data_IF_278488711446
#
_entry.id   IF_278488711446
#
_cell.length_a   1.000
_cell.length_b   1.000
_cell.length_c   1.000
_cell.angle_alpha   90.00
_cell.angle_beta   90.00
_cell.angle_gamma   90.00
#
_symmetry.space_group_name_H-M   'P 1'
#
loop_
_entity.id
_entity.type
_entity.pdbx_description
1 polymer ?
#
# COMPACT_ATOMS: atom_id res chain seq x y z
N UNK A 1 -2.46 44.04 -73.33
CA UNK A 1 -2.20 41.96 -73.36
C UNK A 1 -3.63 42.38 -72.10
N UNK A 2 -4.56 41.43 -72.81
CA UNK A 2 -5.63 40.80 -71.92
C UNK A 2 -4.98 39.55 -71.13
N UNK A 3 -6.31 39.81 -69.73
CA UNK A 3 -6.77 38.20 -69.62
C UNK A 3 -7.67 38.49 -68.71
N UNK A 4 -8.96 38.12 -68.81
CA UNK A 4 -10.46 37.49 -68.24
C UNK A 4 -10.56 36.66 -66.85
N UNK A 5 -11.60 37.05 -66.24
CA UNK A 5 -12.15 36.10 -65.64
C UNK A 5 -11.91 35.79 -64.16
N UNK A 6 -12.44 35.50 -63.20
CA UNK A 6 -13.84 35.57 -62.61
C UNK A 6 -14.70 34.79 -61.48
N UNK A 7 -15.77 35.20 -60.72
CA UNK A 7 -16.20 35.04 -59.77
C UNK A 7 -16.88 33.54 -58.97
N UNK A 8 -16.80 33.05 -58.17
CA UNK A 8 -17.77 32.39 -56.83
C UNK A 8 -16.85 31.73 -56.31
N UNK A 9 -17.28 31.56 -55.05
CA UNK A 9 -18.81 31.17 -53.93
C UNK A 9 -19.01 31.23 -52.97
N UNK A 10 -20.36 32.12 -52.64
CA UNK A 10 -20.94 32.56 -51.28
C UNK A 10 -21.91 31.36 -50.50
N UNK A 11 -21.84 29.81 -51.67
CA UNK A 11 -22.84 28.99 -51.29
C UNK A 11 -22.50 27.45 -50.42
N UNK A 12 -20.72 27.93 -49.75
CA UNK A 12 -20.33 26.92 -49.03
C UNK A 12 -20.32 27.03 -47.45
N UNK A 13 -20.42 28.10 -46.97
CA UNK A 13 -21.03 28.66 -45.72
C UNK A 13 -22.47 27.88 -44.86
N UNK A 14 -23.35 27.93 -45.66
CA UNK A 14 -24.42 27.24 -45.40
C UNK A 14 -24.67 26.02 -45.04
N UNK A 15 -23.88 25.04 -45.69
CA UNK A 15 -24.18 23.61 -45.65
C UNK A 15 -23.33 23.04 -44.55
N UNK A 16 -22.09 23.48 -44.19
CA UNK A 16 -21.83 23.03 -42.80
C UNK A 16 -21.78 23.04 -41.18
N UNK A 17 -23.01 24.27 -41.01
CA UNK A 17 -23.70 24.23 -39.87
C UNK A 17 -24.73 22.77 -39.60
N UNK A 18 -25.59 22.75 -40.93
CA UNK A 18 -26.71 21.94 -40.56
C UNK A 18 -26.16 20.27 -40.13
N UNK A 19 -24.85 20.24 -40.58
CA UNK A 19 -24.46 18.70 -40.41
C UNK A 19 -23.80 18.34 -38.89
N UNK A 20 -23.68 19.26 -38.40
CA UNK A 20 -22.90 18.91 -36.69
C UNK A 20 -24.11 19.59 -35.85
N UNK A 21 -25.53 19.40 -36.03
CA UNK A 21 -26.72 19.02 -35.04
C UNK A 21 -27.15 18.16 -35.11
N UNK A 22 -27.09 17.41 -36.34
CA UNK A 22 -27.46 15.51 -36.52
C UNK A 22 -26.72 14.63 -35.78
N UNK A 23 -25.19 15.00 -35.58
CA UNK A 23 -24.51 13.75 -34.95
C UNK A 23 -24.99 14.00 -33.23
N UNK A 24 -24.89 15.33 -33.15
CA UNK A 24 -25.20 14.89 -31.39
C UNK A 24 -26.32 14.26 -30.75
N UNK A 25 -27.55 14.37 -31.85
CA UNK A 25 -28.50 13.83 -31.49
C UNK A 25 -29.03 12.31 -30.95
N UNK A 26 -28.08 11.69 -32.91
CA UNK A 26 -28.08 10.13 -32.50
C UNK A 26 -27.01 9.88 -31.53
N UNK A 27 -26.01 10.30 -31.09
CA UNK A 27 -24.76 9.43 -29.88
C UNK A 27 -25.30 9.53 -28.72
N UNK A 28 -26.50 10.66 -28.29
CA UNK A 28 -27.39 10.14 -27.12
C UNK A 28 -28.24 9.20 -26.94
N UNK A 29 -28.73 8.83 -27.87
CA UNK A 29 -30.09 7.81 -27.94
C UNK A 29 -29.52 6.56 -27.80
N UNK A 30 -27.96 6.31 -28.20
CA UNK A 30 -27.49 4.92 -28.50
C UNK A 30 -26.55 4.63 -26.95
N UNK A 31 -26.40 5.37 -26.32
CA UNK A 31 -25.62 5.18 -24.55
C UNK A 31 -26.48 4.81 -23.44
N UNK A 32 -27.97 5.28 -23.87
CA UNK A 32 -28.73 4.87 -22.51
C UNK A 32 -29.98 3.46 -22.33
N UNK A 33 -29.90 2.94 -23.73
CA UNK A 33 -30.36 1.82 -23.49
C UNK A 33 -29.15 0.59 -23.79
N UNK A 34 -28.87 0.13 -22.52
CA UNK A 34 -28.44 -1.27 -22.61
C UNK A 34 -28.24 -1.49 -21.21
N UNK A 35 -29.03 -1.47 -20.08
CA UNK A 35 -28.92 -1.98 -18.87
C UNK A 35 -29.67 -3.50 -19.26
N UNK A 36 -28.90 -4.40 -18.94
CA UNK A 36 -29.43 -5.81 -17.89
C UNK A 36 -29.44 -5.70 -16.98
N UNK A 37 -30.66 -5.65 -16.34
CA UNK A 37 -31.25 -6.20 -15.15
C UNK A 37 -31.01 -7.65 -14.89
N UNK A 38 -30.40 -8.27 -13.86
CA UNK A 38 -30.31 -9.90 -14.13
C UNK A 38 -30.87 -9.77 -12.18
N UNK A 39 -32.13 -10.55 -12.08
CA UNK A 39 -32.64 -10.34 -10.83
C UNK A 39 -32.15 -11.66 -10.13
N UNK A 40 -31.97 -11.71 -8.71
CA UNK A 40 -32.21 -12.23 -7.72
C UNK A 40 -32.78 -13.72 -7.63
N UNK A 41 -32.26 -14.56 -7.41
CA UNK A 41 -32.86 -15.69 -7.08
C UNK A 41 -32.52 -16.39 -5.45
N UNK A 42 -33.54 -16.69 -5.07
CA UNK A 42 -33.80 -16.80 -3.67
C UNK A 42 -33.96 -18.39 -3.65
N UNK A 43 -33.46 -19.34 -2.31
CA UNK A 43 -33.98 -20.83 -2.13
C UNK A 43 -33.47 -20.94 -0.72
N UNK A 44 -34.51 -20.76 0.12
CA UNK A 44 -35.11 -21.45 1.51
C UNK A 44 -34.77 -22.99 1.10
N UNK A 45 -34.48 -23.58 2.33
CA UNK A 45 -34.94 -24.64 3.17
C UNK A 45 -35.74 -25.75 2.97
N UNK A 46 -35.55 -27.02 3.72
CA UNK A 46 -35.25 -27.22 5.12
C UNK A 46 -34.85 -28.53 5.33
N UNK A 47 -34.58 -28.75 6.82
CA UNK A 47 -34.57 -30.00 8.07
C UNK A 47 -35.27 -31.15 7.23
N UNK A 48 -34.63 -32.48 8.23
CA UNK A 48 -35.80 -33.34 8.63
C UNK A 48 -34.37 -34.16 9.63
N UNK A 49 -34.21 -34.58 10.68
CA UNK A 49 -34.89 -35.06 11.13
C UNK A 49 -33.70 -37.35 11.72
N UNK A 50 -32.74 -36.73 12.52
CA UNK A 50 -33.51 -38.05 13.97
C UNK A 50 -33.29 -39.51 13.39
N UNK A 51 -32.40 -40.31 13.89
CA UNK A 51 -32.56 -40.48 15.76
C UNK A 51 -31.89 -41.75 15.90
N UNK A 52 -31.11 -41.62 17.09
CA UNK A 52 -30.17 -42.82 17.84
C UNK A 52 -29.69 -44.24 17.30
N UNK A 53 -28.64 -44.60 18.25
CA UNK A 53 -28.62 -45.80 19.07
C UNK A 53 -26.86 -45.80 19.81
N UNK A 54 -26.96 -45.81 20.61
CA UNK A 54 -26.00 -46.29 21.51
C UNK A 54 -25.91 -47.86 21.77
N UNK A 55 -24.82 -48.59 21.82
CA UNK A 55 -24.12 -49.39 22.32
C UNK A 55 -22.61 -50.25 21.90
N UNK A 56 -21.94 -50.27 23.28
CA UNK A 56 -21.10 -51.30 23.82
C UNK A 56 -19.59 -51.81 23.14
N UNK A 57 -18.41 -51.70 23.44
CA UNK A 57 -17.14 -52.66 23.02
C UNK A 57 -17.29 -53.85 24.07
N UNK A 58 -16.22 -54.47 24.04
CA UNK A 58 -14.67 -54.31 23.34
C UNK A 58 -14.16 -55.16 22.97
N UNK A 59 -12.43 -55.23 22.42
CA UNK A 59 -11.91 -56.06 22.48
C UNK A 59 -10.46 -55.70 21.16
N UNK A 60 -9.16 -55.61 21.50
CA UNK A 60 -8.40 -55.78 21.22
C UNK A 60 -7.34 -56.21 19.66
N UNK A 61 -6.97 -55.25 18.92
CA UNK A 61 -5.42 -55.77 18.32
C UNK A 61 -5.30 -54.59 17.17
N UNK A 62 -3.86 -54.36 17.00
CA UNK A 62 -3.33 -53.10 15.50
C UNK A 62 -2.98 -54.16 14.59
N UNK A 63 -2.08 -53.24 13.66
CA UNK A 63 -2.20 -51.78 13.51
C UNK A 63 -1.73 -51.98 11.74
N UNK A 64 -2.64 -50.11 11.50
CA UNK A 64 -2.13 -50.17 10.60
C UNK A 64 -2.32 -48.23 10.72
N UNK A 65 -1.45 -47.23 9.71
CA UNK A 65 -1.34 -46.03 9.83
C UNK A 65 -2.62 -45.35 9.19
N UNK A 66 -3.58 -44.85 9.90
CA UNK A 66 -4.79 -43.53 9.60
C UNK A 66 -4.30 -42.72 9.14
N UNK A 67 -3.90 -42.56 7.53
CA UNK A 67 -3.64 -40.88 6.98
C UNK A 67 -5.06 -39.97 7.30
N UNK A 68 -4.71 -39.21 7.78
CA UNK A 68 -5.50 -37.72 8.24
C UNK A 68 -5.63 -37.45 6.98
N UNK A 69 -7.50 -37.82 6.46
CA UNK A 69 -7.99 -37.20 5.63
C UNK A 69 -8.30 -36.01 5.67
N UNK A 70 -7.53 -35.09 5.09
CA UNK A 70 -7.44 -33.45 4.86
C UNK A 70 -9.31 -33.21 4.71
N UNK A 71 -9.90 -32.66 5.41
CA UNK A 71 -10.99 -32.20 4.97
C UNK A 71 -10.75 -30.68 4.16
N UNK A 72 -11.76 -30.40 2.96
CA UNK A 72 -11.16 -29.33 2.40
C UNK A 72 -12.23 -28.14 3.03
N UNK A 73 -12.37 -27.34 3.16
CA UNK A 73 -13.00 -26.51 3.67
C UNK A 73 -12.47 -24.95 5.17
N UNK A 74 -10.95 -25.54 5.30
CA UNK A 74 -10.32 -24.65 6.25
C UNK A 74 -9.65 -23.58 5.61
N UNK A 75 -10.28 -21.76 5.79
CA UNK A 75 -9.09 -20.98 5.56
C UNK A 75 -7.85 -21.12 5.74
N UNK A 76 -6.68 -21.33 4.97
CA UNK A 76 -5.67 -21.42 5.56
C UNK A 76 -5.41 -20.96 6.62
N UNK A 77 -4.60 -21.19 7.43
CA UNK A 77 -4.54 -20.14 8.60
C UNK A 77 -3.50 -19.14 8.05
N UNK A 78 -3.83 -18.02 7.88
CA UNK A 78 -3.30 -16.80 7.58
C UNK A 78 -1.39 -16.94 8.05
N UNK A 79 -0.35 -16.57 6.91
CA UNK A 79 1.15 -17.16 8.23
C UNK A 79 1.33 -16.51 8.63
N UNK A 80 2.09 -16.38 9.97
CA UNK A 80 1.99 -15.56 11.07
C UNK A 80 3.04 -14.21 10.73
N UNK A 81 3.25 -13.85 9.89
CA UNK A 81 3.76 -12.46 9.46
C UNK A 81 2.36 -11.60 9.29
N UNK A 82 1.54 -11.99 9.03
CA UNK A 82 0.24 -11.37 8.76
C UNK A 82 -0.60 -11.65 10.02
N UNK A 83 -0.45 -11.62 10.83
CA UNK A 83 -1.42 -11.56 12.22
C UNK A 83 -0.44 -10.46 12.70
N UNK A 84 -1.30 -9.31 12.55
CA UNK A 84 -0.60 -7.92 12.69
C UNK A 84 -2.58 -7.44 13.26
N UNK A 85 -2.11 -6.74 14.19
CA UNK A 85 -3.64 -5.81 14.94
C UNK A 85 -3.90 -5.12 14.04
N UNK A 86 -5.46 -5.08 13.99
CA UNK A 86 -6.30 -4.00 12.90
C UNK A 86 -5.63 -2.67 12.91
N UNK A 87 -5.56 -2.18 13.95
CA UNK A 87 -4.90 -0.61 13.88
C UNK A 87 -3.68 -0.54 13.71
N UNK A 88 -2.60 -1.72 13.75
CA UNK A 88 -1.42 -1.69 13.38
C UNK A 88 -1.21 -2.04 11.87
N UNK A 89 -1.93 -1.82 11.50
CA UNK A 89 -1.76 -2.25 9.75
C UNK A 89 -1.72 -1.32 8.89
N UNK A 90 -0.07 -0.97 8.15
CA UNK A 90 0.18 0.04 7.07
C UNK A 90 -0.55 -0.74 5.75
N UNK A 91 -1.01 0.23 4.98
CA UNK A 91 -2.03 0.06 3.63
C UNK A 91 -0.38 -0.12 2.15
N UNK A 92 -0.75 -1.45 1.70
CA UNK A 92 -0.08 -1.66 1.05
C UNK A 92 -0.48 -1.34 -0.23
N UNK A 93 -1.77 -0.73 -0.91
CA UNK A 93 -2.59 -0.89 -1.77
C UNK A 93 -2.79 0.87 -1.66
N UNK A 94 -2.07 1.59 -1.32
CA UNK A 94 -2.28 3.29 -1.29
C UNK A 94 -2.59 3.90 -2.60
N UNK A 95 -1.97 3.15 -3.38
CA UNK A 95 -2.50 3.98 -5.60
C UNK A 95 -3.41 3.01 -5.64
N UNK A 96 -4.27 2.45 -5.43
CA UNK A 96 -5.10 1.94 -6.52
C UNK A 96 -5.84 0.53 -5.58
N UNK A 97 -7.19 0.39 -6.12
CA UNK A 97 -8.08 -0.62 -5.43
C UNK A 97 -7.28 -1.98 -5.71
N UNK A 98 -7.20 -3.02 -5.01
CA UNK A 98 -6.11 -4.11 -5.63
C UNK A 98 -7.32 -5.67 -5.25
N UNK A 99 -7.47 -6.73 -5.87
CA UNK A 99 -7.90 -7.64 -5.37
C UNK A 99 -6.93 -8.83 -4.46
N UNK A 100 -7.37 -9.14 -3.51
CA UNK A 100 -6.26 -10.46 -2.79
C UNK A 100 -5.00 -11.15 -3.83
N UNK A 101 -5.47 -11.29 -4.63
CA UNK A 101 -4.19 -12.63 -5.74
C UNK A 101 -3.14 -10.98 -5.57
N UNK A 102 -3.74 -9.69 -6.15
CA UNK A 102 -2.83 -8.18 -6.22
C UNK A 102 -2.26 -8.23 -5.39
N UNK A 103 -2.77 -8.25 -4.09
CA UNK A 103 -2.08 -7.78 -3.08
C UNK A 103 -1.10 -8.54 -2.51
N UNK A 104 -1.13 -10.04 -2.46
CA UNK A 104 -0.29 -11.37 -2.12
C UNK A 104 0.75 -10.98 -3.14
N UNK A 105 0.37 -10.11 -4.60
CA UNK A 105 1.61 -11.05 -5.44
C UNK A 105 2.50 -9.60 -4.98
N UNK A 106 2.21 -8.33 -4.82
CA UNK A 106 3.14 -7.68 -4.39
C UNK A 106 3.89 -7.75 -3.16
N UNK A 107 3.64 -9.14 -2.19
CA UNK A 107 4.26 -9.93 -0.96
C UNK A 107 3.56 -9.39 0.06
N UNK A 108 2.19 -8.98 0.28
CA UNK A 108 1.18 -8.41 1.16
C UNK A 108 0.80 -9.22 1.67
N UNK A 109 -0.41 -8.72 2.80
CA UNK A 109 -0.96 -9.95 3.75
C UNK A 109 -2.48 -8.97 3.12
N UNK A 110 -3.71 -10.00 3.09
CA UNK A 110 -4.82 -9.79 2.55
C UNK A 110 -5.73 -10.06 3.79
N UNK A 111 -6.34 -9.04 4.63
CA UNK A 111 -7.32 -9.75 5.17
C UNK A 111 -8.80 -8.91 5.54
N UNK A 112 -9.67 -9.09 5.10
CA UNK A 112 -10.78 -7.72 4.70
C UNK A 112 -11.28 -7.48 5.96
N UNK A 113 -11.41 -6.27 6.36
CA UNK A 113 -11.92 -5.07 7.43
C UNK A 113 -13.25 -5.47 7.95
N UNK A 114 -13.15 -5.43 9.21
CA UNK A 114 -14.70 -5.74 9.54
C UNK A 114 -15.06 -4.58 9.44
N UNK A 115 -16.74 -4.48 8.50
CA UNK A 115 -17.69 -3.02 7.93
C UNK A 115 -17.44 -2.41 9.24
N UNK A 116 -17.58 -1.17 9.22
CA UNK A 116 -17.79 -0.19 10.30
C UNK A 116 -18.98 0.47 9.89
N UNK A 117 -19.84 0.55 10.43
CA UNK A 117 -21.26 1.04 10.12
C UNK A 117 -20.68 2.67 10.39
N UNK A 118 -20.58 3.39 9.54
CA UNK A 118 -19.99 4.83 9.25
C UNK A 118 -19.55 5.19 7.99
N UNK A 119 -19.64 6.84 7.56
CA UNK A 119 -19.61 7.19 6.19
C UNK A 119 -17.33 6.96 6.23
N UNK A 120 -17.41 6.57 4.43
CA UNK A 120 -16.16 6.28 4.02
C UNK A 120 -14.95 7.18 4.69
N UNK A 121 -14.46 7.09 6.12
CA UNK A 121 -13.34 7.14 6.55
C UNK A 121 -12.49 6.28 5.23
N UNK A 122 -11.00 6.48 5.30
CA UNK A 122 -9.96 5.71 5.17
C UNK A 122 -9.52 4.73 5.86
N UNK A 123 -10.70 3.79 5.81
CA UNK A 123 -11.09 2.58 6.52
C UNK A 123 -9.75 1.70 7.03
N UNK A 124 -9.76 0.66 8.04
CA UNK A 124 -8.52 -0.48 7.92
C UNK A 124 -8.07 -1.10 6.81
N UNK A 125 -6.96 -0.85 6.31
CA UNK A 125 -6.49 -1.57 5.31
C UNK A 125 -6.57 -3.30 5.02
N UNK A 126 -7.15 -3.76 3.79
CA UNK A 126 -7.75 -5.09 3.86
C UNK A 126 -6.52 -5.50 3.05
N UNK A 127 -5.53 -5.02 2.26
CA UNK A 127 -4.24 -5.44 1.84
C UNK A 127 -3.01 -4.34 2.72
N UNK A 128 -2.63 -5.37 3.44
CA UNK A 128 -1.49 -4.40 4.73
C UNK A 128 0.33 -4.93 4.77
N UNK A 129 0.94 -4.26 4.93
CA UNK A 129 2.30 -4.77 4.74
C UNK A 129 2.34 -6.04 5.88
N UNK A 130 2.94 -7.56 5.68
CA UNK A 130 3.67 -7.82 6.48
C UNK A 130 4.81 -6.88 7.87
N UNK A 131 5.16 -7.86 8.49
CA UNK A 131 6.14 -7.12 9.45
C UNK A 131 7.87 -7.92 8.83
N UNK A 132 7.48 -8.64 7.72
CA UNK A 132 8.77 -9.16 7.28
C UNK A 132 8.67 -8.59 5.86
N UNK A 133 7.90 -7.73 5.31
CA UNK A 133 8.03 -6.40 4.09
C UNK A 133 9.16 -6.22 3.49
N UNK A 134 9.67 -6.05 2.81
CA UNK A 134 11.28 -5.68 2.27
C UNK A 134 11.28 -4.29 1.99
N UNK A 135 11.93 -3.85 2.95
CA UNK A 135 12.69 -2.13 3.84
C UNK A 135 14.22 -2.05 3.32
N UNK A 136 14.48 -1.08 3.72
CA UNK A 136 15.85 -0.26 3.57
C UNK A 136 16.49 -1.08 4.57
N UNK A 137 18.07 -1.53 4.46
CA UNK A 137 19.04 -2.44 5.66
C UNK A 137 19.76 -1.06 5.69
N UNK A 138 20.03 -0.40 7.34
CA UNK A 138 21.18 0.30 7.66
C UNK A 138 22.36 -0.90 7.17
N UNK A 139 23.63 -0.13 6.92
CA UNK A 139 24.86 -0.44 6.71
C UNK A 139 26.09 0.76 6.74
N UNK A 140 27.04 0.38 6.81
CA UNK A 140 28.20 1.47 6.86
C UNK A 140 27.98 2.64 8.48
N UNK A 141 27.39 2.18 8.95
CA UNK A 141 27.16 3.26 10.11
C UNK A 141 28.15 4.04 10.58
N UNK A 142 28.66 5.19 10.62
CA UNK A 142 29.93 5.54 11.19
C UNK A 142 29.30 7.08 12.02
N UNK A 143 30.29 7.56 13.03
CA UNK A 143 29.81 8.81 13.82
C UNK A 143 30.48 9.80 13.22
N UNK A 144 30.05 10.74 13.20
CA UNK A 144 30.33 12.29 12.55
C UNK A 144 30.51 13.16 13.34
N UNK A 145 31.42 14.12 13.59
CA UNK A 145 31.21 15.54 14.21
C UNK A 145 30.25 16.13 14.95
N UNK A 146 28.63 15.90 13.87
CA UNK A 146 27.75 16.56 14.69
C UNK A 146 26.63 15.12 14.58
N UNK A 147 26.96 13.83 15.02
CA UNK A 147 25.85 12.72 15.14
C UNK A 147 26.29 11.27 14.40
N UNK A 148 25.24 11.40 12.96
CA UNK A 148 25.70 9.93 12.77
C UNK A 148 25.19 9.79 10.94
N UNK A 149 26.68 9.08 10.32
CA UNK A 149 26.09 9.11 9.01
C UNK A 149 26.18 7.14 8.37
N UNK A 150 25.17 6.93 7.60
CA UNK A 150 24.99 5.68 6.94
C UNK A 150 24.36 5.70 5.66
N UNK A 151 24.72 4.48 5.13
CA UNK A 151 24.37 3.87 3.64
C UNK A 151 22.93 3.20 4.00
N UNK A 152 21.69 3.77 3.24
CA UNK A 152 20.28 2.54 3.39
C UNK A 152 20.63 1.98 2.38
N UNK A 153 20.59 0.50 2.22
CA UNK A 153 20.18 -0.32 0.93
C UNK A 153 19.27 -1.08 0.69
N UNK A 154 18.06 -0.78 -0.28
CA UNK A 154 16.66 -2.47 -0.98
C UNK A 154 17.47 -3.22 -1.36
N UNK A 155 16.99 -4.33 -1.24
CA UNK A 155 17.38 -5.58 -2.32
C UNK A 155 16.30 -5.47 -3.50
N UNK A 156 14.51 -5.28 -3.01
CA UNK A 156 13.98 -5.72 -3.71
C UNK A 156 13.23 -4.41 -3.55
N UNK A 157 12.62 -4.49 -4.81
CA UNK A 157 11.44 -3.05 -5.75
C UNK A 157 10.34 -2.98 -4.91
N UNK A 158 9.74 -1.92 -4.62
CA UNK A 158 8.34 -1.82 -4.26
C UNK A 158 7.75 -1.66 -5.37
N UNK A 159 6.14 -1.61 -5.28
CA UNK A 159 5.27 -1.37 -6.34
C UNK A 159 5.28 -0.20 -7.23
N UNK A 160 5.96 0.77 -6.85
CA UNK A 160 6.36 2.23 -7.03
C UNK A 160 7.29 2.26 -8.00
N UNK A 161 7.33 2.89 -9.43
CA UNK A 161 8.50 2.81 -10.17
C UNK A 161 9.74 3.77 -9.61
N UNK A 162 10.50 3.29 -9.90
CA UNK A 162 11.79 4.62 -9.78
C UNK A 162 12.22 4.39 -8.47
N UNK A 163 12.71 3.38 -7.92
CA UNK A 163 12.97 3.06 -6.45
C UNK A 163 13.98 3.92 -6.74
N UNK A 164 14.69 3.97 -5.28
CA UNK A 164 16.13 4.37 -6.07
C UNK A 164 16.93 4.01 -4.28
N UNK A 165 17.67 2.67 -4.84
CA UNK A 165 17.46 1.89 -4.20
C UNK A 165 18.83 1.78 -2.99
N UNK A 166 19.74 2.42 -3.26
CA UNK A 166 21.35 3.30 -2.24
C UNK A 166 20.91 4.40 -2.14
N UNK A 167 20.55 5.08 -0.50
CA UNK A 167 20.58 6.34 0.15
C UNK A 167 21.13 6.41 0.98
N UNK A 168 21.39 7.95 1.39
CA UNK A 168 22.61 8.82 2.51
C UNK A 168 21.48 8.40 3.62
N UNK A 169 22.04 7.99 4.67
CA UNK A 169 21.56 8.72 5.95
C UNK A 169 22.20 9.32 6.84
N UNK A 170 21.75 11.48 7.06
CA UNK A 170 22.70 11.80 8.05
C UNK A 170 21.84 12.26 8.88
N UNK A 171 22.04 12.05 10.23
CA UNK A 171 21.58 12.34 11.82
C UNK A 171 22.51 13.46 12.31
N UNK A 172 21.58 14.17 12.32
CA UNK A 172 22.68 15.83 13.21
C UNK A 172 21.83 16.23 14.36
N UNK A 173 22.63 16.01 15.51
CA UNK A 173 22.28 16.32 16.81
C UNK A 173 22.32 17.54 17.05
N UNK A 174 21.76 18.63 16.26
CA UNK A 174 22.09 20.31 16.37
C UNK A 174 21.75 21.06 17.76
N UNK A 175 20.87 20.59 18.37
CA UNK A 175 21.15 21.37 19.67
C UNK A 175 20.52 20.17 20.46
N UNK A 176 20.42 20.72 22.00
CA UNK A 176 18.94 19.91 23.03
C UNK A 176 18.15 19.43 22.76
N UNK A 177 17.76 19.95 21.67
CA UNK A 177 16.29 19.87 21.99
C UNK A 177 16.00 19.54 20.51
N UNK A 178 16.71 19.90 19.59
CA UNK A 178 16.82 19.52 18.07
C UNK A 178 17.42 18.81 17.56
N UNK A 179 16.56 17.55 17.05
CA UNK A 179 17.50 16.38 16.37
C UNK A 179 17.12 16.92 15.26
N UNK A 180 17.62 16.62 13.81
CA UNK A 180 17.67 16.71 12.60
C UNK A 180 17.87 15.45 12.12
N UNK A 181 17.55 14.39 10.87
CA UNK A 181 18.21 13.78 9.96
C UNK A 181 17.38 14.15 8.59
N UNK A 182 18.17 13.44 7.60
CA UNK A 182 18.01 13.65 6.18
C UNK A 182 18.31 12.17 5.67
N UNK A 183 17.47 11.89 4.52
CA UNK A 183 17.42 10.58 4.14
C UNK A 183 17.62 11.60 2.42
N UNK A 184 18.65 10.94 1.52
CA UNK A 184 18.93 11.57 0.42
C UNK A 184 19.43 10.81 -0.80
N UNK A 185 19.40 10.85 -1.94
CA UNK A 185 19.87 10.18 -2.80
C UNK A 185 21.39 10.29 -3.01
N UNK A 186 22.57 9.77 -2.80
CA UNK A 186 23.93 10.60 -2.88
C UNK A 186 23.90 10.43 -4.20
N UNK A 187 23.72 9.64 -4.73
CA UNK A 187 23.81 10.18 -6.83
C UNK A 187 23.54 10.98 -7.36
N UNK A 188 22.24 11.04 -7.29
CA UNK A 188 21.31 12.53 -7.66
C UNK A 188 21.02 13.23 -6.78
N UNK A 189 21.65 15.20 -7.04
CA UNK A 189 20.49 15.79 -6.29
C UNK A 189 19.13 16.23 -6.37
N UNK A 190 18.27 15.96 -5.29
CA UNK A 190 17.14 15.83 -5.74
C UNK A 190 16.76 17.99 -5.31
N UNK A 191 15.05 17.61 -4.94
CA UNK A 191 14.67 19.08 -4.87
C UNK A 191 14.49 19.15 -3.59
N UNK A 192 15.02 20.28 -2.82
CA UNK A 192 15.13 20.51 -1.56
C UNK A 192 14.43 21.88 -1.42
N UNK A 193 13.43 22.29 -0.52
CA UNK A 193 12.84 23.04 -0.08
C UNK A 193 13.77 24.34 0.16
N UNK A 194 13.83 25.60 -0.47
CA UNK A 194 15.02 26.57 -0.08
C UNK A 194 14.34 27.02 1.02
N UNK A 195 15.17 27.00 2.23
CA UNK A 195 14.84 27.40 3.50
C UNK A 195 16.46 27.82 4.52
N UNK A 196 16.46 29.04 4.80
CA UNK A 196 17.79 29.09 5.38
C UNK A 196 17.48 28.38 7.10
N UNK A 197 18.28 27.66 7.19
CA UNK A 197 18.39 26.30 8.36
C UNK A 197 19.36 27.25 9.69
N UNK A 198 19.25 27.16 10.84
CA UNK A 198 20.49 27.44 11.62
C UNK A 198 21.33 26.49 11.38
N UNK A 199 22.76 27.25 11.21
CA UNK A 199 24.01 26.66 11.33
C UNK A 199 24.63 25.43 12.52
N UNK A 200 25.13 24.32 11.86
CA UNK A 200 25.12 23.07 13.28
C UNK A 200 26.60 22.98 12.88
N UNK A 201 27.63 23.30 14.15
CA UNK A 201 28.76 22.95 13.73
C UNK A 201 29.68 21.67 14.59
N UNK A 202 28.50 21.46 15.73
CA UNK A 202 29.17 20.25 16.37
C UNK A 202 27.76 19.63 17.62
N UNK A 203 28.21 18.12 17.31
CA UNK A 203 27.11 17.35 18.59
C UNK A 203 26.48 18.26 19.71
N UNK A 204 25.40 18.73 19.69
CA UNK A 204 24.84 19.03 20.87
C UNK A 204 25.87 17.96 22.53
N UNK A 205 25.79 19.04 23.35
CA UNK A 205 26.58 18.17 24.32
C UNK A 205 26.14 17.21 25.64
N UNK A 206 25.08 17.80 25.44
CA UNK A 206 23.82 17.26 26.85
C UNK A 206 22.17 17.34 25.91
N UNK A 207 21.79 16.45 24.60
CA UNK A 207 20.89 16.25 24.29
C UNK A 207 19.72 15.41 25.15
N UNK A 208 18.74 15.97 24.80
CA UNK A 208 17.18 15.87 25.86
C UNK A 208 16.75 14.48 25.27
N UNK A 209 16.78 13.83 24.24
CA UNK A 209 17.20 13.12 23.20
C UNK A 209 18.06 11.82 22.75
N UNK A 210 17.84 10.55 22.71
CA UNK A 210 18.59 9.58 22.42
C UNK A 210 18.13 9.18 21.03
N UNK A 211 19.10 8.50 20.26
CA UNK A 211 19.13 8.06 18.98
C UNK A 211 19.23 6.77 18.72
N UNK A 212 18.43 5.37 18.56
CA UNK A 212 18.82 4.37 18.12
C UNK A 212 18.24 3.91 16.46
N UNK A 213 19.17 3.36 16.16
CA UNK A 213 18.67 2.68 14.60
C UNK A 213 18.84 1.33 14.48
N UNK A 214 17.32 1.51 13.75
CA UNK A 214 17.26 -0.08 13.68
C UNK A 214 18.03 -0.82 12.29
N UNK A 215 18.28 -1.64 12.15
CA UNK A 215 19.13 -2.75 11.23
C UNK A 215 18.46 -2.99 9.75
N UNK A 216 17.44 -4.09 10.08
CA UNK A 216 16.95 -4.83 9.20
C UNK A 216 15.62 -5.18 9.66
N UNK A 217 14.33 -4.35 9.02
CA UNK A 217 13.80 -3.24 8.48
C UNK A 217 14.67 -1.91 9.18
N UNK A 218 14.85 -1.32 8.82
CA UNK A 218 15.64 0.21 8.83
C UNK A 218 14.98 0.88 9.58
N UNK A 219 15.01 1.50 10.71
CA UNK A 219 14.08 2.43 11.66
C UNK A 219 14.99 3.59 12.46
N UNK A 220 14.28 4.38 12.26
CA UNK A 220 15.06 5.74 13.55
C UNK A 220 14.15 5.96 14.79
N UNK A 221 14.94 5.50 15.32
CA UNK A 221 14.07 5.30 17.26
C UNK A 221 14.49 6.51 18.48
N UNK A 222 13.68 7.52 18.50
CA UNK A 222 13.86 8.70 19.44
C UNK A 222 13.32 8.23 20.71
N UNK A 223 14.12 8.36 21.64
CA UNK A 223 13.73 8.32 22.97
C UNK A 223 13.75 9.74 23.92
N UNK A 224 13.28 10.08 24.44
CA UNK A 224 13.21 11.03 25.68
C UNK A 224 14.32 10.72 26.56
N UNK A 225 15.38 10.94 26.85
CA UNK A 225 16.41 11.00 28.15
C UNK A 225 15.94 10.71 29.42
N UNK A 226 14.80 11.40 29.51
CA UNK A 226 14.37 11.67 30.78
C UNK A 226 13.53 10.47 31.81
N UNK A 227 12.42 10.21 30.83
CA UNK A 227 11.25 9.11 30.90
C UNK A 227 11.95 7.74 29.97
N UNK A 228 12.50 7.91 28.96
CA UNK A 228 12.91 6.49 28.11
C UNK A 228 11.79 6.39 27.06
N UNK A 229 10.63 7.44 27.55
CA UNK A 229 9.59 7.31 26.11
C UNK A 229 10.21 7.38 25.23
N UNK A 230 9.49 6.38 24.10
CA UNK A 230 9.75 7.08 22.04
C UNK A 230 8.64 7.61 22.01
N UNK A 231 9.16 8.51 21.14
CA UNK A 231 8.16 9.92 20.41
C UNK A 231 7.92 9.50 19.31
#
# INVERSE_FOLDING_TARGET
MAVLWAPCSRLLVGACTLISLATVVLLGHVLFCDFPVVPRELRDFPQGLEETAHAHQPGASGPEPWRAQKHPGQPGAAPAQCDIPPDSRFDCAPDKAVTQEQCEARGCCYVPARQHPGPPLMGQPWCFFPSSYPSYRLQNLSSSEMGYTATLTRATPTFFPKDILTLQLDVLMETESRLHFTIKDPADKRYEVPLETPRVHSRAPSPLYSVELSEEPFGVVVRRKLDGRVL
#
